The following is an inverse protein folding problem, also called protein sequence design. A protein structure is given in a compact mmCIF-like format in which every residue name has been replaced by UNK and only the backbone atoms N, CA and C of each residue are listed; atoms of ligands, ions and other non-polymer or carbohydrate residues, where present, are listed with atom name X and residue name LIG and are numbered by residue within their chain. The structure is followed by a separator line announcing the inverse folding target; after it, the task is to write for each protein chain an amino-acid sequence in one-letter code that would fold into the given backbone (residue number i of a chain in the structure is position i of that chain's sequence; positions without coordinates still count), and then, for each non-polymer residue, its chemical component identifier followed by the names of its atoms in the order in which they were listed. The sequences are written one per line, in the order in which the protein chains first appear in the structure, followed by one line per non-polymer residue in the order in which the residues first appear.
data_IF_367385757484
#
_entry.id   IF_367385757484
#
_cell.length_a   1.000
_cell.length_b   1.000
_cell.length_c   1.000
_cell.angle_alpha   90.00
_cell.angle_beta   90.00
_cell.angle_gamma   90.00
#
_symmetry.space_group_name_H-M   'P 1'
#
loop_
_entity.id
_entity.type
_entity.pdbx_description
1 polymer ?
#
# COMPACT_ATOMS: atom_id res chain seq x y z
N UNK A 1 -0.04 -42.15 -74.72
CA UNK A 1 1.11 -43.38 -74.97
C UNK A 1 1.63 -43.54 -73.85
N UNK A 2 1.21 -44.67 -72.73
CA UNK A 2 1.64 -44.71 -71.44
C UNK A 2 3.25 -45.74 -71.98
N UNK A 3 4.37 -46.41 -71.44
CA UNK A 3 4.00 -47.46 -70.09
C UNK A 3 5.52 -46.96 -69.06
N UNK A 4 4.83 -47.22 -67.96
CA UNK A 4 6.01 -48.26 -66.80
C UNK A 4 6.69 -48.05 -66.29
N UNK A 5 7.19 -48.06 -65.29
CA UNK A 5 7.47 -48.90 -64.02
C UNK A 5 8.06 -49.18 -62.75
N UNK A 6 7.62 -49.16 -61.49
CA UNK A 6 7.83 -49.94 -60.23
C UNK A 6 8.48 -49.30 -59.67
N UNK A 7 8.42 -48.58 -58.22
CA UNK A 7 7.60 -49.19 -57.01
C UNK A 7 8.43 -48.86 -55.92
N UNK A 8 7.95 -48.25 -54.62
CA UNK A 8 7.51 -49.26 -53.84
C UNK A 8 6.75 -47.62 -52.08
N UNK A 9 6.17 -48.24 -51.79
CA UNK A 9 5.52 -47.85 -50.18
C UNK A 9 4.33 -46.80 -49.77
N UNK A 10 3.83 -47.72 -49.33
CA UNK A 10 2.75 -47.09 -48.36
C UNK A 10 2.49 -46.45 -47.50
N UNK A 11 2.55 -44.80 -47.71
CA UNK A 11 2.84 -43.86 -46.27
C UNK A 11 1.34 -43.53 -45.95
N UNK A 12 0.89 -44.28 -45.09
CA UNK A 12 -0.63 -44.26 -44.29
C UNK A 12 -0.98 -43.58 -43.51
N UNK A 13 -1.99 -43.10 -43.68
CA UNK A 13 -2.54 -41.64 -42.71
C UNK A 13 -2.74 -42.40 -41.40
N UNK A 14 -2.18 -41.96 -40.30
CA UNK A 14 -2.41 -42.43 -38.78
C UNK A 14 -2.69 -40.69 -38.08
N UNK A 15 -3.50 -40.52 -37.74
CA UNK A 15 -4.53 -40.41 -36.30
C UNK A 15 -3.26 -40.20 -35.45
N UNK A 16 -2.85 -38.81 -34.47
CA UNK A 16 -1.68 -39.39 -33.01
C UNK A 16 -2.72 -38.58 -32.13
N UNK A 17 -3.74 -39.50 -31.33
CA UNK A 17 -3.83 -38.67 -30.04
C UNK A 17 -2.60 -38.49 -29.17
N UNK A 18 -2.97 -37.23 -28.26
CA UNK A 18 -1.80 -37.22 -27.22
C UNK A 18 -2.02 -38.67 -26.48
N UNK A 19 -1.38 -39.00 -25.91
CA UNK A 19 -1.37 -39.93 -24.89
C UNK A 19 -0.76 -39.16 -23.21
N UNK A 20 -1.37 -39.03 -22.28
CA UNK A 20 -1.29 -38.72 -21.00
C UNK A 20 -0.37 -39.85 -20.23
N UNK A 21 0.95 -39.85 -19.59
CA UNK A 21 1.11 -40.97 -19.07
C UNK A 21 0.91 -41.19 -17.96
N UNK A 22 0.22 -42.52 -16.86
CA UNK A 22 -0.28 -42.48 -16.04
C UNK A 22 0.90 -42.28 -15.04
N UNK A 23 0.35 -42.25 -13.45
CA UNK A 23 1.54 -42.31 -12.52
C UNK A 23 1.93 -43.15 -11.95
N UNK A 24 3.10 -43.64 -11.80
CA UNK A 24 3.09 -44.28 -10.83
C UNK A 24 2.86 -44.47 -9.38
N UNK A 25 3.34 -45.92 -8.90
CA UNK A 25 2.26 -45.71 -7.48
C UNK A 25 3.38 -45.05 -5.96
N UNK A 26 4.85 -44.83 -6.77
CA UNK A 26 5.99 -44.06 -5.81
C UNK A 26 5.24 -42.18 -6.10
N UNK A 27 4.70 -41.75 -7.55
CA UNK A 27 4.34 -40.50 -8.15
C UNK A 27 3.28 -40.20 -6.77
N UNK A 28 2.40 -41.12 -6.71
CA UNK A 28 0.85 -41.37 -5.99
C UNK A 28 1.42 -40.78 -4.33
N UNK A 29 2.10 -41.59 -3.83
CA UNK A 29 2.63 -41.49 -2.04
C UNK A 29 2.96 -39.75 -2.12
N UNK A 30 4.03 -39.76 -2.82
CA UNK A 30 4.52 -38.18 -2.83
C UNK A 30 3.35 -36.83 -3.14
N UNK A 31 2.04 -37.62 -3.83
CA UNK A 31 1.14 -36.26 -4.50
C UNK A 31 -0.01 -36.33 -3.48
N UNK A 32 0.08 -37.73 -2.71
CA UNK A 32 -1.22 -37.76 -1.79
C UNK A 32 -1.45 -36.46 -1.05
N UNK A 33 -1.28 -35.40 -1.03
CA UNK A 33 -1.70 -34.24 0.11
C UNK A 33 -2.23 -33.26 -0.90
N UNK A 34 -2.20 -33.05 -2.10
CA UNK A 34 -2.91 -31.76 -2.69
C UNK A 34 -4.02 -32.18 -3.80
N UNK A 35 -4.78 -32.62 -3.11
CA UNK A 35 -5.98 -32.71 -3.86
C UNK A 35 -7.45 -32.66 -2.60
N UNK A 36 -7.13 -31.06 -2.07
CA UNK A 36 -8.48 -30.80 -1.93
C UNK A 36 -7.95 -29.09 -2.25
N UNK A 37 -7.35 -28.67 -2.90
CA UNK A 37 -7.19 -26.99 -3.67
C UNK A 37 -8.04 -26.44 -3.91
N UNK A 38 -9.72 -26.75 -3.43
CA UNK A 38 -10.91 -25.54 -3.72
C UNK A 38 -10.93 -25.03 -2.32
N UNK A 39 -10.01 -24.95 -1.50
CA UNK A 39 -10.07 -24.76 0.03
C UNK A 39 -9.15 -24.73 0.74
N UNK A 40 -7.61 -24.67 0.47
CA UNK A 40 -6.40 -23.84 1.03
C UNK A 40 -5.34 -23.95 -0.14
N UNK A 41 -5.27 -22.86 -0.77
CA UNK A 41 -4.33 -21.76 -2.04
C UNK A 41 -3.71 -21.04 -1.06
N UNK A 42 -3.67 -20.83 0.28
CA UNK A 42 -2.73 -19.55 0.73
C UNK A 42 -1.64 -20.61 1.77
N UNK A 43 -0.55 -20.60 1.49
CA UNK A 43 0.21 -21.15 2.06
C UNK A 43 1.84 -21.12 1.33
N UNK A 44 1.74 -21.60 0.00
CA UNK A 44 2.87 -22.19 -0.46
C UNK A 44 3.85 -20.64 -0.95
N UNK A 45 3.94 -19.90 -0.75
CA UNK A 45 5.34 -18.81 -1.84
C UNK A 45 6.03 -17.37 -1.18
N UNK A 46 5.55 -17.35 0.57
CA UNK A 46 6.12 -16.10 1.08
C UNK A 46 7.06 -17.05 2.09
N UNK A 47 7.78 -17.82 1.87
CA UNK A 47 8.94 -17.93 2.55
C UNK A 47 10.31 -17.75 2.86
N UNK A 48 10.85 -16.89 1.43
CA UNK A 48 11.92 -16.41 1.33
C UNK A 48 12.08 -14.56 1.24
N UNK A 49 10.95 -14.09 1.39
CA UNK A 49 11.16 -12.52 1.28
C UNK A 49 11.47 -11.62 3.11
N UNK A 50 11.09 -12.60 4.47
CA UNK A 50 10.78 -11.17 5.44
C UNK A 50 12.44 -11.27 6.58
N UNK A 51 13.68 -11.72 6.14
CA UNK A 51 14.85 -11.63 6.42
C UNK A 51 15.09 -9.91 6.78
N UNK A 52 14.48 -8.87 6.30
CA UNK A 52 14.99 -7.54 6.18
C UNK A 52 13.69 -6.41 6.52
N UNK A 53 12.44 -7.15 6.50
CA UNK A 53 11.66 -6.44 6.92
C UNK A 53 10.51 -5.99 8.63
N UNK A 54 10.93 -7.12 8.94
CA UNK A 54 10.03 -7.10 9.69
C UNK A 54 8.52 -6.90 10.08
N UNK A 55 7.94 -7.80 8.71
CA UNK A 55 6.39 -8.06 8.94
C UNK A 55 5.99 -9.19 9.30
N UNK A 56 5.74 -9.28 10.56
CA UNK A 56 5.04 -10.31 11.12
C UNK A 56 3.83 -10.52 10.90
N UNK A 57 3.64 -10.20 10.01
CA UNK A 57 2.01 -10.44 9.47
C UNK A 57 1.71 -9.57 8.30
N UNK A 58 1.65 -10.15 6.93
CA UNK A 58 1.41 -9.25 5.72
C UNK A 58 -0.06 -8.27 5.87
N UNK A 59 -0.10 -7.19 4.81
CA UNK A 59 -0.83 -6.08 5.54
C UNK A 59 -2.41 -6.60 5.04
N UNK A 60 -2.87 -7.85 4.81
CA UNK A 60 -3.85 -8.65 3.99
C UNK A 60 -4.60 -9.54 5.16
N UNK A 61 -5.62 -8.57 6.27
CA UNK A 61 -6.24 -9.37 7.09
C UNK A 61 -7.62 -10.30 5.99
N UNK A 62 -7.42 -11.48 6.80
CA UNK A 62 -8.95 -12.07 6.52
C UNK A 62 -10.17 -11.91 6.33
N UNK A 63 -10.24 -10.65 6.47
CA UNK A 63 -11.98 -9.99 6.60
C UNK A 63 -12.47 -9.97 5.81
N UNK A 64 -13.92 -10.06 5.70
CA UNK A 64 -15.02 -10.29 4.59
C UNK A 64 -14.62 -9.66 3.34
N UNK A 65 -14.69 -10.63 2.47
CA UNK A 65 -14.77 -9.98 0.64
C UNK A 65 -16.22 -10.23 0.36
N UNK A 66 -17.10 -9.21 1.00
CA UNK A 66 -18.80 -9.09 1.28
C UNK A 66 -18.51 -8.71 -0.43
N UNK A 67 -17.45 -8.17 -1.01
CA UNK A 67 -17.03 -7.52 -2.30
C UNK A 67 -18.05 -8.11 -3.16
N UNK A 68 -17.72 -9.46 -3.18
CA UNK A 68 -18.39 -10.24 -4.21
C UNK A 68 -20.36 -10.05 -4.72
N UNK A 69 -21.03 -9.33 -4.21
CA UNK A 69 -22.60 -8.74 -3.84
C UNK A 69 -22.62 -7.74 -4.60
N UNK A 70 -21.95 -6.84 -5.27
CA UNK A 70 -22.08 -5.05 -5.37
C UNK A 70 -20.75 -5.02 -6.70
N UNK A 71 -21.05 -5.56 -8.06
CA UNK A 71 -20.06 -5.54 -8.90
C UNK A 71 -19.95 -3.75 -9.74
N UNK A 72 -21.34 -3.82 -9.01
CA UNK A 72 -21.52 -2.22 -9.74
C UNK A 72 -21.16 -0.80 -8.95
N UNK A 73 -19.96 -1.29 -7.55
CA UNK A 73 -19.42 -0.47 -6.43
C UNK A 73 -18.32 0.11 -7.17
N UNK A 74 -17.54 -0.63 -8.07
CA UNK A 74 -16.49 -0.21 -8.64
C UNK A 74 -17.17 0.51 -9.74
N UNK A 75 -15.75 1.67 -9.66
CA UNK A 75 -15.55 3.02 -10.29
C UNK A 75 -14.42 2.78 -11.56
N UNK A 76 -13.47 2.42 -10.70
CA UNK A 76 -12.28 3.12 -11.64
C UNK A 76 -11.77 1.80 -11.99
N UNK A 77 -12.01 0.42 -11.89
CA UNK A 77 -11.34 -0.89 -11.83
C UNK A 77 -9.80 -1.57 -11.16
N UNK A 78 -9.23 -0.65 -10.93
CA UNK A 78 -7.98 -0.30 -10.14
C UNK A 78 -7.82 0.02 -8.88
N UNK A 79 -7.74 -0.37 -7.85
CA UNK A 79 -6.85 0.60 -6.80
C UNK A 79 -5.56 -0.12 -6.81
N UNK A 80 -4.99 1.63 -6.47
CA UNK A 80 -3.06 1.17 -6.40
C UNK A 80 -3.35 1.69 -4.68
N UNK A 81 -2.48 0.38 -4.62
CA UNK A 81 -1.50 0.51 -3.00
C UNK A 81 -0.47 1.15 -3.18
N UNK A 82 0.68 1.62 -2.99
CA UNK A 82 1.34 2.73 -2.47
C UNK A 82 2.14 2.35 -1.28
N UNK A 83 3.85 1.49 -1.40
CA UNK A 83 4.43 1.59 -0.27
C UNK A 83 5.43 2.59 -0.33
N UNK A 84 6.07 3.02 -1.37
CA UNK A 84 7.35 3.85 -1.48
C UNK A 84 7.15 4.65 -3.36
N UNK A 85 7.79 5.07 -3.97
CA UNK A 85 8.07 5.66 -4.71
C UNK A 85 9.67 5.10 -5.61
N UNK A 86 9.13 4.60 -7.00
CA UNK A 86 10.25 4.29 -7.88
C UNK A 86 10.77 5.36 -8.11
N UNK A 87 12.09 5.80 -7.57
CA UNK A 87 12.89 6.56 -8.25
C UNK A 87 14.21 6.46 -7.66
N UNK A 88 15.12 7.10 -8.70
CA UNK A 88 16.36 7.27 -8.12
C UNK A 88 16.78 8.90 -7.64
N UNK A 89 15.85 9.63 -7.26
CA UNK A 89 16.27 11.15 -6.94
C UNK A 89 15.79 10.81 -5.22
N UNK A 90 16.96 11.18 -4.88
CA UNK A 90 17.01 11.56 -3.18
C UNK A 90 15.84 12.25 -3.15
N UNK A 91 14.61 11.70 -2.60
CA UNK A 91 13.50 12.61 -2.22
C UNK A 91 12.30 11.42 -1.33
N UNK A 92 12.24 11.72 -0.16
CA UNK A 92 11.57 11.04 0.82
C UNK A 92 10.15 11.88 0.85
N UNK A 93 9.16 11.47 1.06
CA UNK A 93 7.73 11.87 2.06
C UNK A 93 7.72 11.48 3.58
N UNK A 94 7.96 12.34 4.38
CA UNK A 94 7.47 12.19 5.99
C UNK A 94 5.81 12.61 6.33
N UNK A 95 5.65 10.69 6.65
CA UNK A 95 3.74 10.83 7.21
C UNK A 95 3.66 10.88 8.33
N UNK A 96 2.42 11.26 8.45
CA UNK A 96 1.79 11.23 10.23
C UNK A 96 0.85 10.87 10.25
N UNK A 97 0.46 9.57 11.18
CA UNK A 97 -0.69 9.38 11.47
C UNK A 97 -1.72 9.23 12.58
N UNK A 98 -2.52 9.57 12.93
CA UNK A 98 -3.56 9.24 13.88
C UNK A 98 -3.68 10.81 14.76
N UNK A 99 -3.36 11.97 13.83
CA UNK A 99 -3.76 13.28 13.89
C UNK A 99 -5.22 14.01 13.85
N UNK A 100 -5.84 15.28 14.31
CA UNK A 100 -4.81 15.76 14.79
C UNK A 100 -5.07 15.41 16.59
N UNK A 101 -4.17 15.92 17.41
CA UNK A 101 -4.02 16.03 19.03
C UNK A 101 -3.44 17.19 19.67
N UNK A 102 -4.03 17.57 20.98
CA UNK A 102 -3.05 18.85 21.51
C UNK A 102 -1.78 18.88 21.96
N UNK A 103 -0.82 17.39 22.12
CA UNK A 103 0.72 17.36 21.83
C UNK A 103 1.34 17.35 21.38
N UNK A 104 1.28 16.83 20.02
CA UNK A 104 2.06 16.21 19.38
C UNK A 104 2.07 16.57 18.12
N UNK A 105 0.81 17.06 17.67
CA UNK A 105 0.77 17.74 16.54
C UNK A 105 1.33 18.93 15.86
N UNK A 106 0.90 20.04 17.22
CA UNK A 106 1.60 21.46 17.29
C UNK A 106 3.04 21.27 17.19
N UNK A 107 3.37 20.68 18.26
CA UNK A 107 4.97 20.24 18.06
C UNK A 107 5.63 19.45 16.70
N UNK A 108 4.77 18.78 15.93
CA UNK A 108 5.44 18.19 15.06
C UNK A 108 5.39 19.23 13.39
N UNK A 109 4.10 20.13 13.37
CA UNK A 109 3.94 21.05 12.63
C UNK A 109 4.51 22.28 13.08
N UNK A 110 5.19 22.67 13.53
CA UNK A 110 6.01 23.77 14.58
C UNK A 110 7.65 23.57 13.95
N UNK A 111 7.88 22.50 14.12
CA UNK A 111 9.00 21.74 13.94
C UNK A 111 8.99 21.31 12.28
N UNK A 112 8.22 20.90 11.48
CA UNK A 112 8.01 21.43 10.15
C UNK A 112 8.02 22.42 9.26
N UNK A 113 7.41 23.04 10.03
CA UNK A 113 7.56 24.91 9.56
C UNK A 113 8.66 25.67 9.84
N UNK A 114 9.07 25.57 10.93
CA UNK A 114 10.64 26.01 10.88
C UNK A 114 11.98 25.43 10.31
N UNK A 115 11.74 24.25 9.49
CA UNK A 115 12.50 23.50 8.82
C UNK A 115 12.19 23.80 7.36
N UNK A 116 10.79 24.03 7.10
CA UNK A 116 10.39 24.62 6.00
C UNK A 116 10.31 23.05 5.11
N UNK A 117 9.69 22.02 5.59
CA UNK A 117 9.66 20.98 5.01
C UNK A 117 7.65 20.92 4.91
N UNK A 118 7.53 20.15 3.34
CA UNK A 118 6.60 19.52 3.31
C UNK A 118 6.46 18.21 3.90
N UNK A 119 4.78 18.22 4.43
CA UNK A 119 5.12 16.44 5.08
C UNK A 119 3.25 15.89 4.73
N UNK A 120 2.85 14.86 4.79
CA UNK A 120 1.43 14.42 4.63
C UNK A 120 0.59 14.04 5.76
N UNK A 121 -0.46 14.64 6.42
CA UNK A 121 -0.85 14.41 7.22
C UNK A 121 -2.21 13.31 7.29
N UNK A 122 -2.33 11.57 7.71
CA UNK A 122 -3.48 11.15 7.74
C UNK A 122 -4.02 11.22 8.56
N UNK A 123 -5.30 12.06 8.82
CA UNK A 123 -6.00 12.77 9.99
C UNK A 123 -7.01 11.67 10.09
N UNK A 124 -7.54 11.36 11.34
CA UNK A 124 -8.43 11.01 11.43
C UNK A 124 -9.64 11.65 12.10
N UNK A 125 -10.70 11.41 10.83
CA UNK A 125 -11.99 12.68 10.93
C UNK A 125 -12.73 12.62 12.06
N UNK A 126 -12.57 11.93 13.22
CA UNK A 126 -13.22 12.60 14.90
C UNK A 126 -13.01 13.50 15.39
N UNK A 127 -11.49 13.78 15.10
CA UNK A 127 -10.41 14.11 15.89
C UNK A 127 -9.91 15.28 15.13
N UNK A 128 -9.88 15.63 13.99
CA UNK A 128 -9.96 16.76 13.33
C UNK A 128 -10.99 17.50 12.92
N UNK A 129 -12.56 16.67 13.63
CA UNK A 129 -13.44 17.72 13.95
C UNK A 129 -13.43 18.18 15.79
N UNK A 130 -13.10 17.47 16.05
CA UNK A 130 -12.66 17.80 17.42
C UNK A 130 -11.67 18.43 18.25
N UNK A 131 -10.56 18.90 16.87
CA UNK A 131 -9.40 19.69 17.38
C UNK A 131 -8.58 20.54 15.89
N UNK A 132 -9.86 20.79 15.31
CA UNK A 132 -9.21 21.48 13.84
C UNK A 132 -8.51 22.89 14.28
N UNK A 133 -9.11 23.53 15.50
CA UNK A 133 -8.06 24.58 15.64
C UNK A 133 -6.22 24.95 16.08
N UNK A 134 -6.13 23.29 16.02
CA UNK A 134 -5.03 22.90 16.45
C UNK A 134 -4.42 23.32 14.88
N UNK A 135 -4.61 23.02 13.69
CA UNK A 135 -4.03 22.82 12.72
C UNK A 135 -4.58 23.80 11.34
N UNK A 136 -6.04 24.60 12.04
CA UNK A 136 -6.68 25.47 11.05
C UNK A 136 -5.36 26.55 10.89
N UNK A 137 -4.88 26.89 9.15
CA UNK A 137 -3.91 27.88 9.22
C UNK A 137 -2.34 27.21 9.24
N UNK A 138 -2.32 26.13 9.51
CA UNK A 138 -0.88 25.24 9.82
C UNK A 138 -1.00 24.37 8.67
N UNK A 139 -1.87 24.39 7.48
CA UNK A 139 -1.77 22.91 7.09
C UNK A 139 -1.14 22.97 5.34
N UNK A 140 -0.87 25.02 5.70
CA UNK A 140 -0.53 25.01 4.78
C UNK A 140 1.16 24.60 3.89
N UNK A 141 0.98 24.49 2.84
CA UNK A 141 2.03 23.38 2.54
C UNK A 141 2.25 21.90 2.58
N UNK A 142 1.63 21.53 3.27
CA UNK A 142 1.39 19.76 3.48
C UNK A 142 -0.11 19.16 2.75
N UNK A 143 0.24 17.88 2.87
CA UNK A 143 -0.98 17.10 2.27
C UNK A 143 -1.96 16.64 3.50
N UNK A 144 -2.93 16.59 3.18
CA UNK A 144 -4.47 15.89 4.05
C UNK A 144 -4.53 14.68 3.52
N UNK A 145 -4.19 13.48 4.23
CA UNK A 145 -4.99 12.36 3.60
C UNK A 145 -6.08 12.01 4.85
N UNK A 146 -7.24 11.15 4.23
CA UNK A 146 -8.13 9.94 5.17
C UNK A 146 -7.45 8.93 5.63
N UNK A 147 -7.85 8.95 7.10
CA UNK A 147 -7.64 7.84 8.21
C UNK A 147 -8.91 7.41 8.38
N UNK A 148 -10.03 7.31 7.92
CA UNK A 148 -10.95 6.75 8.79
C UNK A 148 -11.70 7.88 9.27
N UNK A 149 -12.96 7.47 9.69
CA UNK A 149 -13.29 8.44 11.11
C UNK A 149 -13.36 8.15 12.36
N UNK A 150 -13.06 6.98 12.54
CA UNK A 150 -13.00 6.83 13.84
C UNK A 150 -11.94 5.70 14.67
N UNK A 151 -11.01 5.95 13.30
CA UNK A 151 -9.60 4.79 13.52
C UNK A 151 -10.02 3.54 13.51
N UNK A 152 -11.47 2.62 13.18
CA UNK A 152 -12.02 1.26 13.50
C UNK A 152 -10.88 0.74 12.07
N UNK A 153 -10.28 -0.77 12.75
CA UNK A 153 -9.71 -1.84 11.79
C UNK A 153 -10.70 -1.84 10.95
N UNK A 154 -10.82 -0.98 9.36
CA UNK A 154 -11.62 -1.29 7.93
C UNK A 154 -11.53 -2.80 8.04
N UNK A 155 -10.45 -3.12 7.56
CA UNK A 155 -10.10 -5.20 7.22
C UNK A 155 -11.47 -5.98 7.43
N UNK A 156 -12.00 -5.27 8.94
CA UNK A 156 -13.10 -6.12 9.86
C UNK A 156 -14.21 -6.14 9.24
N UNK A 157 -14.34 -4.62 8.67
CA UNK A 157 -16.30 -4.34 7.92
C UNK A 157 -16.34 -4.41 7.29
N UNK A 158 -17.79 -4.37 6.77
CA UNK A 158 -18.80 -4.04 5.68
C UNK A 158 -18.41 -3.17 4.62
N UNK A 159 -18.84 -3.08 3.32
CA UNK A 159 -18.64 -2.09 2.54
C UNK A 159 -19.50 -1.21 2.96
N UNK A 160 -20.22 -1.05 3.23
CA UNK A 160 -21.69 -0.02 3.84
C UNK A 160 -20.87 0.96 5.08
N UNK A 161 -20.38 0.21 6.09
CA UNK A 161 -19.40 0.68 7.16
C UNK A 161 -17.83 1.75 7.18
N UNK A 162 -17.45 0.97 6.28
CA UNK A 162 -16.31 1.60 5.62
C UNK A 162 -16.22 2.52 4.96
N UNK A 163 -17.68 2.40 3.83
CA UNK A 163 -17.89 3.69 3.08
C UNK A 163 -18.59 4.94 4.02
N UNK A 164 -19.09 4.91 4.98
CA UNK A 164 -19.51 5.76 6.00
C UNK A 164 -18.26 6.48 6.66
N UNK A 165 -16.76 5.39 7.50
CA UNK A 165 -16.06 5.56 7.78
C UNK A 165 -14.82 6.42 7.01
N UNK A 166 -15.17 6.36 5.87
CA UNK A 166 -14.29 7.19 4.93
C UNK A 166 -15.20 8.42 4.58
N UNK A 167 -16.29 8.67 4.07
CA UNK A 167 -17.05 9.31 3.15
C UNK A 167 -16.91 10.72 4.70
N UNK A 168 -17.27 10.21 6.45
CA UNK A 168 -17.26 10.97 6.98
C UNK A 168 -16.27 11.74 7.34
N UNK A 169 -15.05 11.29 7.27
CA UNK A 169 -13.92 11.84 7.31
C UNK A 169 -13.32 12.40 5.76
N UNK A 170 -13.88 12.21 5.07
CA UNK A 170 -13.96 13.08 3.70
C UNK A 170 -14.40 14.66 3.82
N UNK A 171 -15.86 14.72 4.59
CA UNK A 171 -16.12 15.89 4.43
C UNK A 171 -15.44 16.49 5.28
N UNK A 172 -15.11 16.39 6.64
CA UNK A 172 -14.37 16.79 7.58
C UNK A 172 -13.13 17.69 7.13
N UNK A 173 -12.53 16.80 6.57
CA UNK A 173 -11.12 16.75 6.03
C UNK A 173 -11.56 18.22 4.92
N UNK A 174 -12.55 18.38 3.84
CA UNK A 174 -12.98 19.08 3.04
C UNK A 174 -13.16 20.47 3.85
N UNK A 175 -14.00 20.42 4.97
CA UNK A 175 -14.48 21.66 5.55
C UNK A 175 -13.20 22.31 6.24
N UNK A 176 -12.18 21.38 7.02
CA UNK A 176 -11.23 22.33 7.81
C UNK A 176 -10.18 22.62 6.92
N UNK A 177 -9.95 21.87 5.93
CA UNK A 177 -8.86 22.18 5.19
C UNK A 177 -9.44 22.92 3.39
N UNK A 178 -10.15 23.48 3.04
CA UNK A 178 -10.40 23.93 1.70
C UNK A 178 -10.34 22.96 0.74
N UNK A 179 -10.00 21.79 0.85
CA UNK A 179 -9.34 20.66 -0.08
C UNK A 179 -9.85 19.30 0.45
N UNK A 180 -10.76 18.65 -0.83
CA UNK A 180 -10.59 17.08 -0.25
C UNK A 180 -9.52 16.67 -0.89
N UNK A 181 -9.44 15.57 0.40
CA UNK A 181 -8.57 14.42 0.30
C UNK A 181 -8.67 13.07 -0.84
N UNK A 182 -7.70 12.82 -1.64
CA UNK A 182 -7.11 11.98 -2.53
C UNK A 182 -6.25 10.93 -2.24
N UNK A 183 -5.76 10.80 -0.87
CA UNK A 183 -5.22 9.80 -0.46
C UNK A 183 -6.03 9.31 0.65
N UNK A 184 -5.74 8.36 0.88
CA UNK A 184 -6.26 7.28 2.29
C UNK A 184 -4.67 6.34 2.59
N UNK A 185 -5.13 6.39 4.02
CA UNK A 185 -4.05 5.03 5.00
C UNK A 185 -5.49 4.28 5.61
N UNK A 186 -5.38 3.50 5.72
CA UNK A 186 -6.22 2.12 6.48
C UNK A 186 -5.52 2.61 8.25
N UNK A 187 -6.00 2.58 8.84
CA UNK A 187 -6.05 2.22 10.51
C UNK A 187 -4.78 0.74 10.15
N UNK A 188 -4.01 0.81 11.05
CA UNK A 188 -3.18 -0.49 11.17
C UNK A 188 -2.52 -1.01 10.10
N UNK A 189 -2.67 -0.44 8.86
CA UNK A 189 -2.27 -0.93 7.53
C UNK A 189 -2.94 -2.13 7.28
N UNK A 190 -4.41 -2.30 7.71
CA UNK A 190 -4.88 -3.65 7.13
C UNK A 190 -5.53 -3.22 6.12
N UNK A 191 -5.64 -3.78 5.21
CA UNK A 191 -6.59 -3.84 4.00
C UNK A 191 -8.11 -5.05 3.94
N UNK A 192 -8.78 -4.84 3.50
CA UNK A 192 -9.62 -5.40 3.49
C UNK A 192 -10.69 -5.50 1.87
N UNK A 193 -11.20 -6.48 1.48
CA UNK A 193 -12.33 -6.48 -0.11
C UNK A 193 -13.06 -5.04 -0.11
N UNK A 194 -13.55 -4.64 1.56
CA UNK A 194 -14.29 -3.60 1.25
C UNK A 194 -13.81 -2.38 1.28
N UNK A 195 -12.67 -2.27 2.18
CA UNK A 195 -11.68 -1.24 1.88
C UNK A 195 -11.25 -0.87 0.64
N UNK A 196 -11.02 -1.83 -0.34
CA UNK A 196 -10.02 -1.10 -2.10
C UNK A 196 -11.66 -0.92 -2.76
N UNK A 197 -12.44 -1.80 -2.43
CA UNK A 197 -14.06 -1.38 -2.80
C UNK A 197 -14.38 0.48 -2.72
N UNK A 198 -14.09 0.93 -1.75
CA UNK A 198 -15.10 2.05 -0.89
C UNK A 198 -13.77 2.75 -1.39
N UNK A 199 -12.58 2.74 -1.51
CA UNK A 199 -11.25 3.47 -1.82
C UNK A 199 -11.69 3.52 -3.57
N UNK A 200 -11.90 2.90 -4.35
CA UNK A 200 -12.19 2.84 -5.61
C UNK A 200 -13.08 3.91 -5.99
N UNK A 201 -14.28 3.68 -5.49
CA UNK A 201 -15.39 4.15 -5.61
C UNK A 201 -15.47 5.90 -5.19
N UNK A 202 -14.76 5.92 -4.08
CA UNK A 202 -14.50 7.59 -3.72
C UNK A 202 -13.25 7.96 -4.26
N UNK A 203 -12.23 7.50 -5.37
CA UNK A 203 -11.58 7.83 -6.42
C UNK A 203 -10.17 8.44 -5.41
N UNK A 204 -10.08 7.39 -4.20
CA UNK A 204 -8.65 7.31 -3.19
C UNK A 204 -7.39 6.11 -4.16
N UNK A 205 -6.55 6.81 -4.03
CA UNK A 205 -5.16 5.84 -4.01
C UNK A 205 -5.15 5.44 -2.47
N UNK A 206 -4.71 4.59 -2.09
CA UNK A 206 -4.10 4.03 -0.90
C UNK A 206 -2.81 4.17 -0.59
N UNK A 207 -2.40 4.61 0.42
CA UNK A 207 -1.15 4.69 0.72
C UNK A 207 -0.79 4.29 2.23
N UNK A 208 0.68 3.16 1.85
CA UNK A 208 1.08 2.62 3.11
C UNK A 208 2.70 3.47 3.28
N UNK A 209 3.66 2.14 3.80
CA UNK A 209 5.10 2.79 4.05
C UNK A 209 5.83 1.83 4.32
N UNK A 210 6.93 2.12 3.54
CA UNK A 210 8.14 0.92 3.63
C UNK A 210 9.04 1.36 4.67
N UNK A 211 8.66 2.94 5.25
CA UNK A 211 9.71 2.87 6.31
C UNK A 211 9.21 3.19 7.83
N UNK A 212 9.37 2.90 9.12
CA UNK A 212 8.75 3.28 10.25
C UNK A 212 9.60 3.95 11.08
N UNK A 213 9.02 5.09 12.19
CA UNK A 213 9.72 5.07 13.31
C UNK A 213 8.67 3.92 14.09
N UNK A 214 9.89 3.22 14.72
CA UNK A 214 9.27 1.83 15.35
C UNK A 214 9.34 2.45 17.50
N UNK A 215 8.50 3.52 17.38
CA UNK A 215 8.84 4.30 18.50
C UNK A 215 8.39 3.03 20.41
N UNK A 216 8.07 2.00 20.44
CA UNK A 216 8.33 1.35 20.81
C UNK A 216 9.95 0.43 21.54
N UNK A 217 10.38 0.49 20.72
CA UNK A 217 11.76 -0.45 20.06
C UNK A 217 12.85 0.71 21.05
N UNK A 218 12.38 1.85 20.41
CA UNK A 218 13.75 2.67 20.90
C UNK A 218 13.33 3.84 21.71
N UNK A 219 12.20 3.39 23.21
CA UNK A 219 11.71 4.13 23.97
C UNK A 219 12.79 4.96 24.74
N UNK A 220 13.71 3.80 24.85
CA UNK A 220 15.05 3.78 25.93
C UNK A 220 16.28 5.29 24.97
N UNK A 221 16.35 4.97 23.90
CA UNK A 221 17.31 5.89 22.87
C UNK A 221 16.46 6.13 22.00
N UNK A 222 16.10 7.45 22.07
CA UNK A 222 15.32 8.05 20.59
C UNK A 222 15.98 8.06 20.12
N UNK A 223 17.63 9.00 20.25
CA UNK A 223 18.55 8.88 18.97
C UNK A 223 18.86 7.88 18.22
N UNK A 224 18.95 6.58 18.56
CA UNK A 224 19.28 5.36 17.96
C UNK A 224 18.05 5.30 17.01
N UNK A 225 16.80 5.78 17.19
CA UNK A 225 15.73 5.99 16.32
C UNK A 225 16.30 7.01 15.12
N UNK A 226 16.32 8.23 15.44
CA UNK A 226 17.01 9.34 14.08
C UNK A 226 17.94 8.70 13.37
N UNK A 227 18.56 7.87 14.03
CA UNK A 227 19.61 7.31 13.34
C UNK A 227 19.14 6.02 12.36
N UNK A 228 18.87 5.70 12.95
CA UNK A 228 18.25 3.82 12.39
C UNK A 228 16.94 4.54 10.68
N UNK A 229 16.93 5.50 10.86
CA UNK A 229 15.88 5.78 9.98
C UNK A 229 16.52 6.96 9.18
N UNK A 230 17.76 7.68 9.43
CA UNK A 230 18.94 8.20 8.14
C UNK A 230 19.57 7.60 7.93
N UNK A 231 19.72 6.97 8.63
CA UNK A 231 21.06 5.50 7.78
C UNK A 231 20.74 4.55 6.89
N UNK A 232 18.98 4.33 6.94
CA UNK A 232 18.01 3.41 6.22
C UNK A 232 17.41 3.78 5.24
N UNK A 233 17.54 5.49 4.91
CA UNK A 233 16.72 5.93 3.92
C UNK A 233 17.33 5.70 2.58
N UNK A 234 16.31 5.46 1.78
CA UNK A 234 16.25 5.24 0.66
C UNK A 234 15.56 6.35 -0.35
N UNK A 235 16.16 6.14 -1.86
CA UNK A 235 14.93 7.23 -2.59
C UNK A 235 13.82 6.82 -3.01
N UNK A 236 12.50 8.03 -2.47
CA UNK A 236 11.42 7.06 -2.55
C UNK A 236 10.54 6.78 -1.62
N UNK A 237 11.57 6.74 -0.30
CA UNK A 237 10.96 6.39 1.10
C UNK A 237 9.76 7.09 1.09
N UNK A 238 8.20 6.45 2.00
CA UNK A 238 7.43 7.11 2.61
C UNK A 238 7.77 6.52 3.70
N UNK A 239 7.71 7.40 4.48
CA UNK A 239 8.42 7.20 6.22
C UNK A 239 7.00 7.76 7.13
N UNK A 240 6.70 6.58 7.73
CA UNK A 240 5.81 6.63 8.70
C UNK A 240 6.10 6.81 10.09
N UNK A 241 4.94 8.11 10.87
CA UNK A 241 5.15 8.12 11.92
C UNK A 241 3.90 8.32 12.44
N UNK A 242 3.84 9.10 14.18
CA UNK A 242 2.49 8.77 14.42
C UNK A 242 2.06 10.25 15.35
N UNK A 243 1.35 10.89 15.13
CA UNK A 243 1.82 12.72 15.95
C UNK A 243 0.33 12.26 16.83
N UNK A 244 -0.15 11.34 17.59
CA UNK A 244 -1.33 11.46 18.32
C UNK A 244 -0.70 10.15 19.35
N UNK A 245 -0.54 10.13 20.40
CA UNK A 245 0.26 9.12 21.25
C UNK A 245 0.40 9.25 22.84
N UNK A 246 0.63 8.44 23.69
CA UNK A 246 1.20 8.21 25.12
C UNK A 246 2.61 9.28 24.67
N UNK A 247 3.51 9.82 25.54
CA UNK A 247 4.81 10.76 25.51
C UNK A 247 5.53 9.46 25.65
N UNK A 248 5.91 8.51 26.27
CA UNK A 248 6.64 7.27 26.56
C UNK A 248 6.64 6.76 24.79
N UNK A 249 5.53 6.87 24.65
CA UNK A 249 5.44 6.13 23.07
C UNK A 249 5.90 6.74 22.08
N UNK A 250 5.57 8.64 21.93
CA UNK A 250 6.86 9.19 21.10
C UNK A 250 7.39 10.02 20.72
N UNK A 251 8.20 9.38 22.28
CA UNK A 251 9.78 10.26 22.72
C UNK A 251 10.56 10.30 21.56
N UNK A 252 10.56 9.43 20.03
CA UNK A 252 11.18 9.51 18.83
C UNK A 252 11.12 11.20 18.21
N UNK A 253 9.63 11.43 18.59
CA UNK A 253 9.22 12.99 17.54
C UNK A 253 10.05 13.71 18.20
N UNK A 254 10.30 14.06 19.25
CA UNK A 254 11.52 15.01 19.46
C UNK A 254 12.81 15.35 19.10
N UNK A 255 13.15 14.29 18.21
CA UNK A 255 14.32 14.03 17.33
C UNK A 255 14.01 14.80 16.18
N UNK A 256 12.89 14.67 15.36
CA UNK A 256 11.95 15.10 14.24
C UNK A 256 12.72 16.16 13.77
N UNK A 257 13.55 17.54 14.21
CA UNK A 257 14.70 18.29 13.85
C UNK A 257 16.14 17.47 13.11
N UNK A 258 16.25 16.50 14.20
CA UNK A 258 17.14 15.91 13.88
C UNK A 258 17.70 14.75 12.76
N UNK A 259 16.28 14.61 12.73
CA UNK A 259 16.33 13.52 11.42
C UNK A 259 15.80 14.40 10.40
N UNK A 260 15.12 15.52 10.18
CA UNK A 260 15.02 16.18 9.15
C UNK A 260 16.58 16.61 8.38
N UNK A 261 17.58 17.72 9.59
CA UNK A 261 18.88 17.30 9.28
C UNK A 261 19.78 16.90 9.11
N UNK A 262 19.89 15.56 9.65
CA UNK A 262 20.61 14.55 9.16
C UNK A 262 19.72 13.58 7.71
N UNK A 263 18.73 13.60 6.85
CA UNK A 263 18.36 13.53 5.82
C UNK A 263 18.73 14.65 4.41
N UNK A 264 18.44 15.43 5.22
CA UNK A 264 19.77 16.92 4.21
C UNK A 264 20.84 16.41 4.45
N UNK A 265 21.51 16.17 5.36
CA UNK A 265 22.80 16.38 5.20
C UNK A 265 23.28 14.84 4.00
N UNK A 266 22.54 14.18 4.28
CA UNK A 266 22.76 13.02 3.13
C UNK A 266 22.02 13.19 1.88
N UNK A 267 21.63 14.61 1.31
CA UNK A 267 21.14 15.06 0.06
C UNK A 267 19.38 14.63 -0.16
N UNK A 268 19.03 14.18 1.04
CA UNK A 268 17.14 14.43 0.27
C UNK A 268 16.95 15.48 0.53
N UNK A 269 15.81 15.71 -0.19
CA UNK A 269 14.92 16.39 -0.47
C UNK A 269 13.48 15.98 0.39
N UNK A 270 12.57 16.52 0.82
CA UNK A 270 11.30 16.46 1.09
C UNK A 270 9.99 16.89 0.29
N UNK A 271 8.92 16.02 -0.04
CA UNK A 271 7.99 16.08 -0.62
C UNK A 271 6.78 15.46 -0.16
N UNK A 272 5.55 15.78 -0.21
CA UNK A 272 3.90 15.21 0.28
C UNK A 272 4.16 13.91 -0.43
N UNK A 273 3.35 12.92 -0.15
CA UNK A 273 3.14 11.83 -1.10
C UNK A 273 2.51 11.89 -2.30
N UNK A 274 1.81 12.78 -2.87
CA UNK A 274 1.47 13.05 -3.82
C UNK A 274 2.57 13.63 -4.96
N UNK A 275 3.04 14.93 -4.11
CA UNK A 275 4.57 15.10 -4.45
C UNK A 275 5.46 14.48 -4.36
N UNK A 276 6.03 13.23 -4.22
CA UNK A 276 6.82 12.18 -4.23
C UNK A 276 6.46 11.18 -5.31
N UNK A 277 5.46 10.78 -5.74
CA UNK A 277 4.74 9.66 -6.60
C UNK A 277 4.69 10.01 -8.19
N UNK A 278 4.47 12.15 -8.15
CA UNK A 278 4.23 12.70 -9.62
C UNK A 278 5.73 12.79 -9.89
N UNK A 279 6.66 12.77 -8.74
CA UNK A 279 7.94 13.12 -9.06
C UNK A 279 8.71 11.54 -9.72
N UNK A 280 7.94 10.36 -9.09
CA UNK A 280 8.63 9.16 -9.78
C UNK A 280 8.11 9.10 -11.28
N UNK A 281 9.16 8.75 -12.14
CA UNK A 281 8.43 8.07 -13.64
C UNK A 281 7.45 7.23 -13.25
N UNK A 282 6.25 6.94 -14.22
CA UNK A 282 5.20 6.24 -13.98
C UNK A 282 6.19 5.04 -14.84
N UNK A 283 5.43 4.04 -13.80
CA UNK A 283 5.96 2.89 -14.50
C UNK A 283 4.91 2.41 -16.31
N UNK A 284 5.73 2.03 -16.48
CA UNK A 284 5.60 1.37 -18.32
C UNK A 284 4.18 0.63 -17.85
N UNK A 285 3.08 0.66 -18.43
CA UNK A 285 1.89 0.36 -18.42
C UNK A 285 1.89 -1.07 -18.71
N UNK A 286 1.74 -2.33 -17.73
CA UNK A 286 2.00 -3.93 -18.35
C UNK A 286 1.70 -4.10 -19.58
N UNK A 287 1.90 -4.79 -20.52
CA UNK A 287 1.84 -4.93 -21.77
C UNK A 287 0.37 -5.66 -21.95
N UNK A 288 -0.34 -4.57 -22.66
CA UNK A 288 -1.34 -5.53 -23.31
C UNK A 288 -1.87 -6.84 -23.85
N UNK A 289 -2.19 -7.66 -23.34
CA UNK A 289 -2.37 -9.02 -23.59
C UNK A 289 -2.60 -9.40 -24.86
N UNK A 290 -1.78 -9.62 -26.00
CA UNK A 290 -1.61 -10.02 -27.24
C UNK A 290 -3.00 -10.41 -27.73
N UNK A 291 -3.31 -9.94 -28.58
CA UNK A 291 -4.63 -10.02 -29.22
C UNK A 291 -3.95 -11.43 -30.36
N UNK A 292 -4.92 -12.28 -29.91
CA UNK A 292 -4.72 -13.38 -31.08
C UNK A 292 -5.31 -13.73 -32.16
N UNK A 293 -4.29 -13.15 -33.07
CA UNK A 293 -5.37 -12.70 -34.53
C UNK A 293 -5.93 -14.00 -35.30
N UNK A 294 -7.30 -14.04 -35.51
CA UNK A 294 -7.79 -14.85 -36.31
C UNK A 294 -7.75 -15.68 -36.97
N UNK A 295 -7.06 -16.65 -36.76
CA UNK A 295 -6.59 -17.72 -38.54
C UNK A 295 -8.00 -17.22 -39.21
N UNK A 296 -8.37 -16.81 -40.75
CA UNK A 296 -9.22 -17.26 -41.60
C UNK A 296 -8.39 -18.28 -42.47
N UNK A 297 -9.43 -19.15 -42.33
CA UNK A 297 -10.21 -20.08 -43.17
C UNK A 297 -9.20 -21.31 -43.72
#
# INVERSE_FOLDING_TARGET
MAPRSRGADTGETMAAHVRIPRPSRRTLLRGGLLALAGAAAGAVGASEVPRWCGWDRPPLGGGYAAAADTPAAARHADVTVRYYAETREKVVALTFDDGPGPRWTPMVLDTLAAAGVPATFFMVGRRLREHAALVRGRLDGHEVGNHSWSHDDLATLDLPRVTAELSRAHDVIGEVTGRAPTLMRPPFGHLGGSTLLAADSMGYDIVLWNRQMRERAYAADPGAQVRAIVDGARPGDIVLAHDVGADRRLVALRGLGAMIAGLRDRGYRFATVSQLLAAAPDRPSAPAPSARSPHSS
#
